data_IF_775216219629
#
_entry.id   IF_775216219629
#
_cell.length_a   1.000
_cell.length_b   1.000
_cell.length_c   1.000
_cell.angle_alpha   90.00
_cell.angle_beta   90.00
_cell.angle_gamma   90.00
#
_symmetry.space_group_name_H-M   'P 1'
#
loop_
_entity.id
_entity.type
_entity.pdbx_description
1 polymer ?
#
# COMPACT_ATOMS: atom_id res chain seq x y z
N UNK A 1 -8.69 -3.92 -3.90
CA UNK A 1 -8.77 -3.84 -5.37
C UNK A 1 -8.68 -2.84 -5.83
N UNK A 2 -9.51 -1.90 -5.56
CA UNK A 2 -9.44 -0.20 -6.51
C UNK A 2 -7.83 0.57 -6.89
N UNK A 3 -7.11 0.22 -5.99
CA UNK A 3 -5.55 0.70 -6.91
C UNK A 3 -5.17 0.30 -7.63
N UNK A 4 -4.90 -1.65 -7.62
CA UNK A 4 -4.35 -2.06 -9.19
C UNK A 4 -5.25 -1.87 -10.19
N UNK A 5 -6.82 -1.96 -9.96
CA UNK A 5 -7.62 -1.47 -10.77
C UNK A 5 -7.41 -0.49 -11.81
N UNK A 6 -7.23 0.79 -10.80
CA UNK A 6 -6.48 1.99 -11.64
C UNK A 6 -5.47 1.82 -12.15
N UNK A 7 -4.25 1.07 -11.58
CA UNK A 7 -3.15 0.88 -12.50
C UNK A 7 -3.59 0.20 -13.65
N UNK A 8 -4.18 -0.81 -13.32
CA UNK A 8 -4.27 -2.01 -15.07
C UNK A 8 -5.18 -0.80 -15.85
N UNK A 9 -5.48 -0.10 -15.58
CA UNK A 9 -6.56 1.07 -16.67
C UNK A 9 -5.48 1.95 -17.32
N UNK A 10 -4.56 2.91 -16.26
CA UNK A 10 -3.24 3.36 -16.61
C UNK A 10 -2.50 2.71 -17.37
N UNK A 11 -2.34 1.49 -17.49
CA UNK A 11 -1.45 0.98 -17.70
C UNK A 11 -1.55 0.72 -19.34
N UNK A 12 -3.16 -0.02 -19.40
CA UNK A 12 -3.79 -0.32 -20.91
C UNK A 12 -3.37 1.30 -21.41
N UNK A 13 -3.47 2.25 -21.52
CA UNK A 13 -3.56 3.89 -21.55
C UNK A 13 -2.00 3.76 -21.86
N UNK A 14 -1.29 3.09 -21.70
CA UNK A 14 0.31 3.34 -21.52
C UNK A 14 0.75 5.03 -20.92
N UNK A 15 0.14 4.95 -19.89
CA UNK A 15 1.00 5.78 -18.71
C UNK A 15 2.38 4.91 -18.66
N UNK A 16 2.31 4.16 -17.85
CA UNK A 16 3.51 3.02 -17.84
C UNK A 16 4.86 3.44 -18.02
N UNK A 17 4.11 3.47 -19.61
CA UNK A 17 5.57 3.42 -20.58
C UNK A 17 5.82 5.13 -20.49
N UNK A 18 5.12 5.83 -20.56
CA UNK A 18 5.51 7.63 -20.24
C UNK A 18 6.47 7.81 -19.34
N UNK A 19 5.58 7.32 -18.36
CA UNK A 19 6.36 7.26 -16.75
C UNK A 19 7.89 6.81 -17.10
N UNK A 20 8.35 5.62 -17.42
CA UNK A 20 9.55 5.02 -17.41
C UNK A 20 10.42 5.80 -18.49
N UNK A 21 10.10 6.21 -19.69
CA UNK A 21 10.46 7.26 -20.74
C UNK A 21 10.80 8.31 -19.97
N UNK A 22 10.15 8.91 -18.94
CA UNK A 22 10.13 10.07 -18.70
C UNK A 22 10.83 10.25 -17.85
N UNK A 23 10.94 8.99 -17.10
CA UNK A 23 12.61 9.01 -15.78
C UNK A 23 13.83 8.30 -16.48
N UNK A 24 14.08 7.72 -17.86
CA UNK A 24 15.26 7.20 -18.51
C UNK A 24 15.48 8.44 -18.81
N UNK A 25 14.74 9.85 -19.44
CA UNK A 25 14.95 11.13 -20.15
C UNK A 25 15.50 11.96 -18.88
N UNK A 26 15.23 11.79 -17.72
CA UNK A 26 15.77 12.47 -16.48
C UNK A 26 16.68 12.86 -16.02
N UNK A 27 17.37 13.59 -15.47
CA UNK A 27 18.97 13.68 -14.80
C UNK A 27 19.29 12.11 -13.82
N UNK A 28 18.43 11.58 -13.38
CA UNK A 28 18.03 10.44 -12.97
C UNK A 28 18.45 9.26 -13.77
N UNK A 29 17.89 9.51 -15.17
CA UNK A 29 18.26 7.88 -16.24
C UNK A 29 18.19 7.32 -15.74
N UNK A 30 18.21 5.87 -15.84
CA UNK A 30 18.20 4.74 -15.93
C UNK A 30 18.02 4.09 -14.18
N UNK A 31 19.32 4.93 -13.84
CA UNK A 31 19.32 4.82 -12.39
C UNK A 31 17.99 4.83 -11.42
N UNK A 32 17.55 5.56 -11.99
CA UNK A 32 16.03 6.01 -11.46
C UNK A 32 15.12 5.10 -10.95
N UNK A 33 15.54 3.70 -12.37
CA UNK A 33 14.55 2.88 -12.34
C UNK A 33 14.98 1.86 -11.17
N UNK A 34 16.15 2.02 -10.14
CA UNK A 34 16.07 1.22 -9.34
C UNK A 34 15.58 1.05 -7.96
N UNK A 35 14.78 2.73 -7.83
CA UNK A 35 14.17 3.32 -7.21
C UNK A 35 12.68 2.57 -7.14
N UNK A 36 12.51 2.34 -8.51
CA UNK A 36 10.77 1.76 -8.76
C UNK A 36 9.95 0.86 -7.95
N UNK A 37 10.90 -0.32 -7.27
CA UNK A 37 10.25 -1.76 -6.56
C UNK A 37 10.08 -0.78 -5.11
N UNK A 38 10.82 0.18 -4.78
CA UNK A 38 10.96 0.85 -3.17
C UNK A 38 9.44 1.69 -3.14
N UNK A 39 9.12 2.49 -4.55
CA UNK A 39 8.08 3.29 -4.74
C UNK A 39 6.90 2.39 -4.90
N UNK A 40 6.78 1.59 -5.57
CA UNK A 40 5.97 0.30 -5.64
C UNK A 40 5.56 -0.35 -4.66
N UNK A 41 6.13 -1.04 -3.81
CA UNK A 41 6.26 -1.60 -2.14
C UNK A 41 5.79 -0.54 -1.28
N UNK A 42 6.14 1.01 -1.30
CA UNK A 42 5.72 1.80 -0.41
C UNK A 42 4.12 2.27 -0.48
N UNK A 43 3.84 2.48 -2.18
CA UNK A 43 2.92 2.38 -2.09
C UNK A 43 1.42 1.31 -2.21
N UNK A 44 1.91 0.04 -2.44
CA UNK A 44 1.29 -1.07 -1.79
C UNK A 44 1.20 -1.09 -0.07
N UNK A 45 2.14 -0.55 0.51
CA UNK A 45 1.83 -0.84 2.00
C UNK A 45 1.08 0.57 2.41
N UNK A 46 1.29 1.40 2.14
CA UNK A 46 0.27 2.86 2.81
C UNK A 46 -1.29 2.77 2.37
N UNK A 47 -1.63 1.66 0.92
CA UNK A 47 -2.68 1.63 0.70
C UNK A 47 -3.42 0.53 1.36
N UNK A 48 -2.75 -0.75 2.10
CA UNK A 48 -3.33 -1.47 3.09
C UNK A 48 -3.15 -0.90 4.03
N UNK A 49 -2.30 -0.19 4.86
CA UNK A 49 -1.93 0.34 6.17
C UNK A 49 -3.64 1.37 6.28
N UNK A 50 -3.43 1.97 4.86
CA UNK A 50 -5.16 3.15 5.27
C UNK A 50 -6.11 2.55 5.37
N UNK A 51 -6.60 1.14 4.64
CA UNK A 51 -7.62 0.29 4.67
C UNK A 51 -7.38 -0.19 6.07
N UNK A 52 -6.61 -0.96 6.71
CA UNK A 52 -6.86 -1.19 8.34
C UNK A 52 -6.74 -0.46 9.19
N UNK A 53 -6.25 1.10 9.05
CA UNK A 53 -6.71 1.90 9.68
C UNK A 53 -8.16 2.39 9.95
N UNK A 54 -8.90 2.18 8.51
CA UNK A 54 -9.81 2.66 8.07
C UNK A 54 -11.16 1.89 9.20
N UNK A 55 -10.29 0.53 9.14
CA UNK A 55 -11.36 -0.51 9.35
C UNK A 55 -11.33 -0.78 10.91
N UNK A 56 -10.38 -0.10 11.70
CA UNK A 56 -10.15 0.11 13.29
C UNK A 56 -8.79 -1.16 13.72
N UNK A 57 -8.21 -1.58 12.67
CA UNK A 57 -7.19 -2.45 12.64
C UNK A 57 -5.93 -1.88 12.98
N UNK A 58 -4.85 -1.78 13.90
CA UNK A 58 -3.46 -1.46 13.91
C UNK A 58 -2.78 -2.12 13.11
N UNK A 59 -2.03 -1.53 11.96
CA UNK A 59 -1.40 -2.14 11.12
C UNK A 59 0.42 -2.19 11.96
N UNK A 60 0.26 -1.57 13.08
CA UNK A 60 1.93 -2.14 13.43
C UNK A 60 1.80 -3.53 14.24
N UNK A 61 0.12 -3.61 14.58
CA UNK A 61 0.35 -5.15 15.52
C UNK A 61 -0.13 -6.38 14.84
N UNK A 62 0.82 -6.95 14.64
CA UNK A 62 0.76 -8.45 13.76
C UNK A 62 0.42 -9.63 14.55
N UNK A 63 -0.60 -10.47 13.93
CA UNK A 63 -1.33 -11.06 14.32
C UNK A 63 -0.04 -12.51 14.57
N UNK A 64 -0.43 -13.43 15.79
CA UNK A 64 1.21 -14.46 16.10
C UNK A 64 0.58 -15.38 14.84
N UNK A 65 -0.83 -15.86 14.20
CA UNK A 65 -0.80 -16.72 12.95
C UNK A 65 -1.19 -16.28 12.07
N UNK A 66 -0.16 -14.94 11.34
CA UNK A 66 -0.47 -15.12 10.06
C UNK A 66 0.79 -15.77 9.32
N UNK A 67 0.93 -16.70 8.71
CA UNK A 67 1.98 -17.31 8.36
C UNK A 67 2.43 -16.75 7.48
N UNK A 68 3.72 -16.31 6.55
CA UNK A 68 4.82 -16.92 5.88
C UNK A 68 4.72 -15.89 3.98
N UNK A 69 3.87 -15.35 4.02
CA UNK A 69 3.67 -14.52 2.64
C UNK A 69 4.12 -13.08 2.95
N UNK A 70 5.38 -12.35 2.36
CA UNK A 70 5.97 -11.52 2.64
C UNK A 70 5.23 -10.38 1.56
N UNK A 71 3.61 -9.95 2.29
CA UNK A 71 3.02 -8.99 0.75
C UNK A 71 3.36 -7.77 1.58
N UNK A 72 4.25 -7.06 0.59
CA UNK A 72 4.02 -5.96 0.94
C UNK A 72 4.81 -4.51 1.67
N UNK A 73 6.08 -5.30 2.18
CA UNK A 73 6.62 -4.95 3.55
C UNK A 73 6.38 -4.89 4.80
N UNK A 74 6.02 -5.87 5.02
CA UNK A 74 5.50 -6.21 6.60
C UNK A 74 6.00 -5.74 8.12
N UNK A 75 7.41 -6.00 7.82
CA UNK A 75 8.42 -5.57 8.66
C UNK A 75 8.59 -4.27 8.84
N UNK A 76 7.87 -3.17 7.59
CA UNK A 76 8.37 -1.66 7.69
C UNK A 76 7.68 -1.30 8.56
N UNK A 77 7.59 0.17 8.95
CA UNK A 77 7.12 0.98 9.90
C UNK A 77 5.62 1.29 8.91
N UNK A 78 4.62 1.55 9.63
CA UNK A 78 3.07 1.82 9.23
C UNK A 78 3.22 2.99 8.26
N UNK A 79 3.05 3.17 7.00
CA UNK A 79 2.33 4.11 6.03
C UNK A 79 1.42 4.89 6.03
N UNK A 80 0.14 4.11 7.09
CA UNK A 80 -0.79 4.40 6.50
C UNK A 80 -1.44 6.10 6.56
N UNK A 81 -2.16 6.56 5.93
CA UNK A 81 -2.64 8.24 5.65
C UNK A 81 -3.19 8.77 6.71
N UNK A 82 -4.25 8.24 7.57
CA UNK A 82 -5.06 7.99 8.20
C UNK A 82 -4.86 7.35 9.88
N UNK A 83 -5.31 8.02 10.69
CA UNK A 83 -5.02 7.62 11.91
C UNK A 83 -6.46 5.89 11.97
N UNK A 84 -5.87 5.15 12.79
CA UNK A 84 -6.73 4.12 13.50
C UNK A 84 -7.89 4.60 13.85
N UNK A 85 -9.24 4.42 12.98
CA UNK A 85 -10.98 4.31 13.52
C UNK A 85 -11.47 4.01 14.60
N UNK A 86 -11.27 4.21 16.02
CA UNK A 86 -11.61 3.52 16.98
C UNK A 86 -13.01 3.51 17.07
N UNK A 87 -13.80 3.83 16.32
CA UNK A 87 -15.30 4.08 15.84
C UNK A 87 -16.15 2.65 15.46
N UNK A 88 -15.38 2.13 14.83
CA UNK A 88 -15.17 1.00 14.20
C UNK A 88 -15.74 -0.16 15.04
N UNK A 89 -14.37 -0.52 15.88
CA UNK A 89 -14.09 -1.64 16.80
C UNK A 89 -15.14 -1.94 18.05
N UNK A 90 -15.64 -0.45 18.65
CA UNK A 90 -16.93 -0.38 19.32
C UNK A 90 -18.31 -0.86 18.74
N UNK A 91 -18.33 -0.96 17.81
CA UNK A 91 -19.76 -1.92 16.88
C UNK A 91 -19.68 -2.78 17.19
N UNK A 92 -18.38 -3.70 16.86
CA UNK A 92 -17.77 -4.88 16.56
C UNK A 92 -18.05 -5.88 17.97
N UNK A 93 -17.47 -5.03 18.89
CA UNK A 93 -17.47 -5.44 20.21
C UNK A 93 -18.80 -5.66 20.87
N UNK A 94 -19.90 -4.48 20.16
CA UNK A 94 -21.58 -4.48 20.83
C UNK A 94 -22.02 -5.78 20.40
N UNK A 95 -22.17 -6.50 18.99
CA UNK A 95 -22.95 -7.17 18.35
C UNK A 95 -22.60 -8.54 18.75
N UNK A 96 -21.34 -8.66 19.38
CA UNK A 96 -20.18 -9.92 19.74
C UNK A 96 -20.49 -10.53 21.32
N UNK A 97 -22.10 -9.51 22.48
CA UNK A 97 -22.07 -9.75 23.59
C UNK A 97 -23.64 -9.81 23.62
#
# INVERSE_FOLDING_TARGET
>A
MVPFCAFCYGHQRGVTTRVVERMVKSRVGVYGLFALPFFTLAMEKSIYDTVQCWQGIDPNVRPADRGGFPSGGAELPSLSLIPVQKRLVRRQTQLQG
#
